data_IF_565407416932
#
_entry.id   IF_565407416932
#
_cell.length_a   1.000
_cell.length_b   1.000
_cell.length_c   1.000
_cell.angle_alpha   90.00
_cell.angle_beta   90.00
_cell.angle_gamma   90.00
#
_symmetry.space_group_name_H-M   'P 1'
#
loop_
_entity.id
_entity.type
_entity.pdbx_description
1 polymer ?
#
# COMPACT_ATOMS: atom_id res chain seq x y z
N UNK A 1 -11.24 -61.62 -42.49
CA UNK A 1 -12.71 -62.29 -42.40
C UNK A 1 -12.35 -62.01 -40.51
N UNK A 2 -12.49 -61.50 -39.57
CA UNK A 2 -12.04 -61.68 -38.28
C UNK A 2 -13.37 -61.69 -37.67
N UNK A 3 -13.88 -62.99 -37.21
CA UNK A 3 -15.09 -62.95 -36.33
C UNK A 3 -15.38 -62.17 -34.95
N UNK A 4 -16.46 -61.46 -34.86
CA UNK A 4 -16.89 -60.56 -33.58
C UNK A 4 -17.78 -61.57 -32.86
N UNK A 5 -16.82 -61.84 -31.21
CA UNK A 5 -17.68 -61.98 -30.18
C UNK A 5 -18.77 -61.51 -29.88
N UNK A 6 -19.99 -62.34 -29.97
CA UNK A 6 -21.24 -62.12 -29.40
C UNK A 6 -20.88 -61.84 -27.78
N UNK A 7 -21.64 -60.62 -27.24
CA UNK A 7 -21.78 -60.48 -25.78
C UNK A 7 -22.96 -60.43 -25.52
N UNK A 8 -23.30 -61.37 -24.65
CA UNK A 8 -24.62 -61.92 -24.04
C UNK A 8 -24.97 -60.43 -22.57
N UNK A 9 -26.30 -60.17 -22.40
CA UNK A 9 -26.19 -59.00 -22.14
C UNK A 9 -26.27 -59.65 -20.30
N UNK A 10 -25.18 -59.25 -19.23
CA UNK A 10 -25.60 -59.50 -17.98
C UNK A 10 -26.35 -58.15 -17.34
N UNK A 11 -27.80 -59.09 -16.74
CA UNK A 11 -28.32 -58.76 -15.68
C UNK A 11 -27.87 -57.46 -15.55
N UNK A 12 -28.50 -56.20 -15.25
CA UNK A 12 -28.39 -55.12 -14.55
C UNK A 12 -29.25 -55.04 -13.58
N UNK A 13 -28.21 -55.46 -12.29
CA UNK A 13 -28.92 -55.02 -10.89
C UNK A 13 -28.95 -53.64 -10.48
N UNK A 14 -30.01 -53.16 -10.32
CA UNK A 14 -30.13 -51.94 -9.94
C UNK A 14 -29.09 -51.76 -8.56
N UNK A 15 -28.40 -51.07 -8.66
CA UNK A 15 -27.38 -50.56 -7.74
C UNK A 15 -28.08 -49.56 -7.43
N UNK A 16 -29.37 -49.53 -6.25
CA UNK A 16 -29.39 -48.08 -5.83
C UNK A 16 -28.54 -47.14 -4.94
N UNK A 17 -27.68 -46.03 -6.21
CA UNK A 17 -27.06 -45.72 -5.13
C UNK A 17 -27.25 -44.59 -4.11
N UNK A 18 -26.20 -45.26 -3.04
CA UNK A 18 -26.59 -43.96 -2.15
C UNK A 18 -27.41 -42.85 -1.83
N UNK A 19 -28.58 -42.61 -1.40
CA UNK A 19 -29.00 -41.29 -1.42
C UNK A 19 -27.79 -39.88 -0.70
N UNK A 20 -27.59 -39.14 -1.47
CA UNK A 20 -26.21 -38.34 -1.57
C UNK A 20 -26.03 -37.68 -0.14
N UNK A 21 -27.26 -37.59 0.87
CA UNK A 21 -27.25 -37.60 2.18
C UNK A 21 -26.83 -38.77 3.25
N UNK A 22 -26.74 -39.71 2.75
CA UNK A 22 -26.14 -40.49 4.01
C UNK A 22 -24.24 -40.52 3.41
N UNK A 23 -24.11 -40.13 2.54
CA UNK A 23 -22.59 -40.13 1.88
C UNK A 23 -22.43 -39.12 3.13
N UNK A 24 -23.04 -37.45 3.02
CA UNK A 24 -22.44 -36.63 3.81
C UNK A 24 -22.90 -36.95 5.40
N UNK A 25 -23.37 -37.69 5.93
CA UNK A 25 -23.57 -38.16 7.15
C UNK A 25 -22.47 -38.80 7.84
N UNK A 26 -21.97 -40.14 7.02
CA UNK A 26 -20.85 -40.80 7.22
C UNK A 26 -19.79 -39.99 6.99
N UNK A 27 -19.50 -38.98 6.29
CA UNK A 27 -18.05 -38.06 5.89
C UNK A 27 -18.05 -37.47 7.80
N UNK A 28 -18.99 -37.16 8.00
CA UNK A 28 -19.44 -36.41 9.38
C UNK A 28 -19.07 -37.16 10.26
N UNK A 29 -19.48 -38.22 10.30
CA UNK A 29 -18.98 -39.17 11.45
C UNK A 29 -17.87 -39.86 11.61
N UNK A 30 -17.05 -39.76 10.44
CA UNK A 30 -15.65 -40.41 10.29
C UNK A 30 -15.10 -39.41 10.76
N UNK A 31 -15.46 -38.17 10.32
CA UNK A 31 -14.17 -37.22 10.75
C UNK A 31 -14.16 -36.63 12.80
N UNK A 32 -15.91 -36.69 13.05
CA UNK A 32 -15.46 -37.11 14.79
C UNK A 32 -15.39 -38.08 15.10
N UNK A 33 -14.96 -39.43 14.71
CA UNK A 33 -14.52 -40.65 15.20
C UNK A 33 -13.12 -40.66 15.42
N UNK A 34 -12.19 -39.77 14.50
CA UNK A 34 -10.72 -39.51 14.20
C UNK A 34 -10.35 -38.38 15.56
N UNK A 35 -11.40 -37.55 16.15
CA UNK A 35 -10.84 -37.09 16.79
C UNK A 35 -11.14 -37.35 18.38
N UNK A 36 -11.95 -37.96 18.61
CA UNK A 36 -12.08 -38.46 19.94
C UNK A 36 -10.75 -39.78 20.63
N UNK A 37 -10.08 -40.01 19.82
CA UNK A 37 -8.89 -40.89 20.28
C UNK A 37 -7.75 -40.53 20.15
N UNK A 38 -7.69 -38.94 20.29
CA UNK A 38 -5.85 -38.67 20.29
C UNK A 38 -5.72 -38.31 21.52
N UNK A 39 -5.31 -39.35 22.49
CA UNK A 39 -4.65 -38.70 24.00
C UNK A 39 -3.86 -37.76 24.10
N UNK A 40 -5.13 -35.98 24.58
CA UNK A 40 -4.86 -35.10 24.89
C UNK A 40 -3.44 -35.20 26.01
N UNK A 41 -1.95 -35.19 24.67
CA UNK A 41 -0.60 -35.04 25.20
C UNK A 41 -0.47 -33.41 25.79
N UNK A 42 -0.59 -33.35 27.22
CA UNK A 42 -0.34 -32.42 28.20
C UNK A 42 0.75 -31.78 27.61
N UNK A 43 1.25 -31.77 26.44
CA UNK A 43 2.94 -31.28 26.20
C UNK A 43 2.63 -29.28 26.59
N UNK A 44 1.89 -29.31 27.61
CA UNK A 44 1.80 -27.54 27.89
C UNK A 44 3.02 -26.56 28.09
N UNK A 45 4.07 -27.20 27.43
CA UNK A 45 5.11 -26.59 26.88
C UNK A 45 4.93 -25.25 26.21
N UNK A 46 5.29 -24.30 27.46
CA UNK A 46 4.94 -22.68 27.04
C UNK A 46 5.58 -22.31 25.68
N UNK A 47 4.28 -22.36 24.97
CA UNK A 47 4.63 -21.81 22.97
C UNK A 47 5.07 -20.01 23.45
N UNK A 48 6.30 -20.02 23.86
CA UNK A 48 6.96 -18.82 23.85
C UNK A 48 5.91 -17.70 21.99
N UNK A 49 5.21 -16.78 22.21
CA UNK A 49 4.89 -16.46 21.36
C UNK A 49 5.97 -16.24 20.08
N UNK A 50 5.78 -16.98 18.95
CA UNK A 50 6.19 -16.82 18.28
C UNK A 50 6.20 -15.75 17.48
N UNK A 51 7.35 -15.13 16.84
CA UNK A 51 7.16 -13.97 16.40
C UNK A 51 6.73 -13.72 15.13
N UNK A 52 6.00 -13.48 14.68
CA UNK A 52 5.16 -13.27 13.10
C UNK A 52 6.13 -11.91 12.35
N UNK A 53 6.47 -12.66 10.75
CA UNK A 53 7.07 -11.46 9.96
C UNK A 53 6.36 -12.21 8.82
N UNK A 54 6.72 -10.41 7.76
CA UNK A 54 5.73 -10.75 6.53
C UNK A 54 6.80 -11.35 5.64
N UNK A 55 6.21 -12.14 4.84
CA UNK A 55 7.48 -12.50 4.22
C UNK A 55 8.10 -11.26 3.02
N UNK A 56 9.19 -11.02 2.51
CA UNK A 56 9.42 -10.28 2.28
C UNK A 56 10.09 -10.74 0.80
N UNK A 57 9.17 -11.00 -0.35
CA UNK A 57 9.78 -11.60 -1.35
C UNK A 57 10.42 -11.03 -2.97
N UNK A 58 11.25 -11.05 -3.36
CA UNK A 58 11.99 -10.48 -4.27
C UNK A 58 10.88 -9.25 -5.14
N UNK A 59 9.71 -9.93 -5.64
CA UNK A 59 8.79 -9.01 -6.03
C UNK A 59 8.53 -7.76 -5.07
N UNK A 60 7.97 -8.18 -3.82
CA UNK A 60 7.74 -6.99 -2.78
C UNK A 60 8.86 -6.04 -2.69
N UNK A 61 10.17 -6.78 -2.86
CA UNK A 61 11.21 -6.10 -2.42
C UNK A 61 11.11 -4.80 -3.81
N UNK A 62 11.38 -5.26 -4.67
CA UNK A 62 11.34 -4.52 -6.14
C UNK A 62 9.75 -3.32 -6.41
N UNK A 63 8.83 -3.48 -5.78
CA UNK A 63 7.92 -2.63 -5.52
C UNK A 63 8.24 -1.65 -4.24
N UNK A 64 9.02 -1.65 -3.64
CA UNK A 64 9.48 -0.85 -2.95
C UNK A 64 10.52 -0.01 -3.07
N UNK A 65 11.93 -0.71 -4.12
CA UNK A 65 13.24 -0.30 -4.36
C UNK A 65 12.66 0.49 -5.92
N UNK A 66 11.54 -0.04 -6.91
CA UNK A 66 11.57 0.53 -8.20
C UNK A 66 11.05 2.55 -7.95
N UNK A 67 9.80 2.41 -7.41
CA UNK A 67 9.26 3.59 -6.75
C UNK A 67 10.39 4.98 -5.97
N UNK A 68 11.03 4.20 -4.96
CA UNK A 68 12.31 4.74 -4.60
C UNK A 68 13.43 4.89 -5.51
N UNK A 69 13.89 4.61 -6.49
CA UNK A 69 14.75 4.70 -7.76
C UNK A 69 14.21 5.81 -8.33
N UNK A 70 12.82 5.58 -8.75
CA UNK A 70 12.30 6.39 -9.83
C UNK A 70 12.39 7.94 -8.83
N UNK A 71 11.67 8.06 -8.21
CA UNK A 71 11.75 9.47 -7.00
C UNK A 71 12.84 9.84 -6.87
N UNK A 72 13.61 8.78 -6.29
CA UNK A 72 15.54 9.61 -6.38
C UNK A 72 16.18 10.23 -8.03
N UNK A 73 15.78 9.17 -8.91
CA UNK A 73 16.38 10.07 -9.99
C UNK A 73 15.59 11.12 -10.60
N UNK A 74 14.31 10.67 -10.34
CA UNK A 74 13.23 12.29 -10.62
C UNK A 74 13.73 13.29 -10.23
N UNK A 75 13.85 13.47 -8.27
CA UNK A 75 14.48 14.43 -7.95
C UNK A 75 15.49 15.42 -8.30
N UNK A 76 16.86 14.53 -8.46
CA UNK A 76 18.14 14.69 -8.87
C UNK A 76 17.69 15.53 -9.99
N UNK A 77 16.99 15.16 -11.30
CA UNK A 77 16.90 15.40 -12.48
C UNK A 77 16.36 17.02 -12.69
N UNK A 78 15.49 17.12 -11.56
CA UNK A 78 14.47 18.16 -11.47
C UNK A 78 15.64 19.50 -10.49
N UNK A 79 16.26 19.29 -9.67
CA UNK A 79 17.14 19.50 -9.07
C UNK A 79 18.21 20.45 -10.14
N UNK A 80 18.75 19.68 -11.25
CA UNK A 80 19.53 20.00 -11.98
C UNK A 80 19.00 20.94 -12.97
N UNK A 81 17.28 21.51 -12.66
CA UNK A 81 17.11 22.42 -13.57
C UNK A 81 16.76 21.32 -15.13
N UNK A 82 16.45 20.20 -15.56
CA UNK A 82 16.40 19.33 -16.44
C UNK A 82 14.70 19.58 -16.42
N UNK A 83 13.90 19.87 -17.40
CA UNK A 83 12.60 19.99 -17.58
C UNK A 83 11.95 18.82 -17.85
N UNK A 84 12.97 18.05 -19.09
CA UNK A 84 12.15 16.97 -19.75
C UNK A 84 12.36 15.64 -19.17
N UNK A 85 13.50 15.85 -18.92
CA UNK A 85 13.77 14.43 -17.98
C UNK A 85 12.87 13.63 -17.13
N UNK A 86 12.59 14.78 -16.15
CA UNK A 86 11.54 14.52 -14.92
C UNK A 86 10.33 13.76 -15.58
N UNK A 87 9.90 14.59 -16.35
CA UNK A 87 8.40 14.64 -17.06
C UNK A 87 8.20 13.28 -17.89
N UNK A 88 9.46 12.57 -18.73
CA UNK A 88 9.67 11.31 -19.21
C UNK A 88 9.80 10.22 -18.65
N UNK A 89 10.41 10.22 -17.35
CA UNK A 89 10.81 9.57 -16.30
C UNK A 89 8.81 9.22 -15.51
N UNK A 90 8.11 10.14 -15.02
CA UNK A 90 7.15 10.34 -14.98
C UNK A 90 6.21 9.30 -15.62
N UNK A 91 6.19 9.96 -17.00
CA UNK A 91 5.18 9.11 -17.57
C UNK A 91 5.68 7.52 -18.15
N UNK A 92 6.95 7.10 -17.97
CA UNK A 92 7.40 5.84 -18.11
C UNK A 92 7.19 4.98 -16.95
N UNK A 93 7.25 5.56 -15.85
CA UNK A 93 6.87 5.05 -14.87
C UNK A 93 5.83 4.59 -14.12
N UNK A 94 4.74 5.92 -14.63
CA UNK A 94 3.21 5.68 -14.50
C UNK A 94 2.64 4.28 -15.18
N UNK A 95 3.11 4.60 -16.51
CA UNK A 95 2.69 3.09 -17.60
C UNK A 95 3.23 2.03 -17.59
N UNK A 96 4.62 2.04 -17.74
CA UNK A 96 4.88 0.91 -17.79
C UNK A 96 5.21 0.30 -16.46
N UNK A 97 6.14 1.06 -15.79
CA UNK A 97 6.49 -0.18 -14.45
C UNK A 97 4.87 -0.02 -14.02
N UNK A 98 4.10 0.55 -13.77
CA UNK A 98 2.65 0.49 -13.20
C UNK A 98 2.42 -0.78 -13.94
N UNK A 99 2.16 -0.95 -15.20
CA UNK A 99 1.65 -1.93 -16.00
C UNK A 99 2.06 -3.68 -15.65
N UNK A 100 3.72 -3.51 -14.96
CA UNK A 100 4.72 -4.30 -15.20
C UNK A 100 4.37 -4.72 -13.76
N UNK A 101 4.40 -3.76 -12.61
CA UNK A 101 4.01 -4.75 -11.74
C UNK A 101 2.61 -4.86 -11.39
N UNK A 102 1.39 -4.48 -11.84
CA UNK A 102 -0.18 -4.50 -11.59
C UNK A 102 0.13 -6.38 -12.56
N UNK A 103 0.48 -6.67 -13.52
CA UNK A 103 0.34 -7.99 -14.08
C UNK A 103 0.94 -8.60 -13.05
N UNK A 104 2.70 -8.43 -12.93
CA UNK A 104 3.30 -9.00 -11.91
C UNK A 104 2.54 -9.94 -10.13
N UNK A 105 1.73 -8.89 -10.00
CA UNK A 105 0.87 -8.86 -8.57
C UNK A 105 -0.11 -10.25 -8.95
N UNK A 106 -0.90 -10.02 -9.87
CA UNK A 106 -1.52 -10.95 -10.50
C UNK A 106 -0.61 -12.63 -10.21
N UNK A 107 0.29 -12.60 -10.40
CA UNK A 107 1.17 -13.66 -10.73
C UNK A 107 1.63 -14.31 -9.24
N UNK A 108 1.46 -13.18 -8.16
CA UNK A 108 1.15 -13.45 -6.47
C UNK A 108 0.23 -14.51 -6.16
N UNK A 109 -0.90 -14.27 -6.31
CA UNK A 109 -2.15 -14.73 -6.09
C UNK A 109 -2.36 -16.06 -6.57
N UNK A 110 -1.72 -16.53 -7.73
CA UNK A 110 -1.83 -17.56 -8.82
C UNK A 110 -1.31 -18.91 -7.79
N UNK A 111 -1.99 -19.91 -7.88
CA UNK A 111 -1.43 -21.25 -7.61
C UNK A 111 -0.58 -21.99 -8.23
N UNK A 112 -0.74 -21.44 -9.91
CA UNK A 112 -0.07 -22.29 -10.73
C UNK A 112 1.08 -21.47 -11.34
N UNK A 113 2.02 -21.12 -10.81
CA UNK A 113 3.53 -20.04 -11.56
C UNK A 113 3.91 -21.06 -12.22
N UNK A 114 4.81 -20.83 -12.96
CA UNK A 114 5.55 -20.90 -13.89
C UNK A 114 7.04 -21.38 -13.16
N UNK A 115 7.64 -22.81 -13.10
CA UNK A 115 8.90 -23.36 -12.41
C UNK A 115 10.03 -21.96 -12.42
N UNK A 116 10.05 -21.93 -13.41
CA UNK A 116 11.25 -20.46 -13.80
C UNK A 116 11.14 -18.75 -13.24
N UNK A 117 9.66 -18.92 -13.06
CA UNK A 117 9.31 -17.78 -12.60
C UNK A 117 9.16 -17.41 -11.00
N UNK A 118 8.68 -18.83 -10.05
CA UNK A 118 7.92 -19.24 -9.14
C UNK A 118 9.24 -18.42 -8.15
N UNK A 119 10.39 -18.36 -8.62
CA UNK A 119 11.56 -17.72 -7.04
C UNK A 119 11.17 -16.33 -6.55
N UNK A 120 10.39 -16.02 -7.66
CA UNK A 120 10.35 -14.32 -7.80
C UNK A 120 9.39 -14.00 -6.52
N UNK A 121 8.57 -14.77 -5.91
CA UNK A 121 7.55 -15.01 -5.28
C UNK A 121 7.32 -16.23 -4.26
N UNK A 122 8.03 -17.09 -4.67
CA UNK A 122 8.69 -17.71 -3.49
C UNK A 122 9.81 -17.47 -2.62
N UNK A 123 11.04 -17.07 -3.07
CA UNK A 123 12.16 -16.91 -1.83
C UNK A 123 12.00 -15.44 -1.18
N UNK A 124 12.25 -16.05 0.20
CA UNK A 124 12.09 -15.07 1.03
C UNK A 124 13.42 -14.00 1.21
N UNK A 125 13.53 -12.59 1.21
CA UNK A 125 14.90 -12.06 0.84
C UNK A 125 15.24 -12.02 2.56
N UNK A 126 14.65 -12.07 3.23
CA UNK A 126 14.94 -12.19 4.59
C UNK A 126 16.10 -13.62 5.26
N UNK A 127 16.21 -14.65 4.36
CA UNK A 127 17.17 -15.43 4.27
C UNK A 127 18.31 -15.21 4.20
N UNK A 128 18.25 -14.59 2.52
CA UNK A 128 19.39 -14.08 2.39
C UNK A 128 20.24 -12.81 3.10
N UNK A 129 19.15 -11.75 3.94
CA UNK A 129 19.54 -11.12 4.71
C UNK A 129 19.93 -11.41 6.07
N UNK A 130 19.60 -12.47 6.31
CA UNK A 130 19.87 -13.16 7.11
C UNK A 130 21.22 -14.00 7.32
N UNK A 131 21.59 -14.50 5.88
CA UNK A 131 22.52 -14.99 5.95
C UNK A 131 24.06 -14.42 5.59
N UNK A 132 23.66 -12.56 5.27
CA UNK A 132 24.46 -11.51 5.33
C UNK A 132 24.67 -11.37 6.95
N UNK A 133 23.58 -11.51 7.76
CA UNK A 133 23.72 -10.50 9.38
C UNK A 133 24.83 -11.67 9.84
N UNK A 134 24.78 -12.99 9.79
CA UNK A 134 25.30 -14.06 10.47
C UNK A 134 27.26 -13.75 9.94
N UNK A 135 27.10 -13.73 8.82
CA UNK A 135 28.84 -13.03 8.66
C UNK A 135 28.94 -12.55 9.10
N UNK A 136 28.38 -11.41 10.26
CA UNK A 136 28.89 -9.99 11.40
C UNK A 136 28.40 -11.15 12.60
N UNK A 137 28.01 -12.44 12.88
CA UNK A 137 27.78 -13.13 14.63
C UNK A 137 26.53 -12.70 15.08
N UNK A 138 25.57 -12.10 13.85
CA UNK A 138 23.99 -11.49 14.65
C UNK A 138 23.04 -12.93 14.83
N UNK A 139 22.48 -13.46 15.37
CA UNK A 139 21.92 -14.46 15.24
C UNK A 139 20.52 -14.28 15.07
N UNK A 140 20.32 -15.27 14.00
CA UNK A 140 18.77 -15.46 12.88
C UNK A 140 17.75 -15.79 14.63
N UNK A 141 17.14 -14.53 14.27
CA UNK A 141 15.80 -14.92 15.35
C UNK A 141 14.84 -15.77 14.67
N UNK A 142 14.00 -16.61 15.79
CA UNK A 142 12.68 -17.45 15.39
C UNK A 142 12.02 -16.67 14.98
N UNK A 143 11.28 -17.51 13.74
CA UNK A 143 10.46 -16.45 13.33
C UNK A 143 9.32 -16.84 12.41
N UNK A 144 7.91 -16.66 12.53
CA UNK A 144 6.97 -17.79 11.48
C UNK A 144 6.80 -16.14 10.53
N UNK A 145 6.41 -16.77 8.70
CA UNK A 145 6.21 -16.21 8.10
C UNK A 145 4.80 -16.85 7.19
N UNK A 146 3.93 -17.64 8.14
CA UNK A 146 2.66 -17.74 7.27
C UNK A 146 1.61 -16.87 7.06
N UNK A 147 1.04 -16.39 5.85
CA UNK A 147 0.37 -15.29 5.59
C UNK A 147 -1.23 -16.49 5.41
N UNK A 148 -1.85 -15.20 6.09
CA UNK A 148 -3.35 -15.78 5.35
C UNK A 148 -3.82 -15.60 4.04
N UNK A 149 -4.58 -15.80 3.48
CA UNK A 149 -5.52 -16.28 2.54
C UNK A 149 -6.11 -14.86 2.68
N UNK A 150 -5.77 -13.73 1.89
CA UNK A 150 -6.32 -12.53 1.91
C UNK A 150 -7.65 -12.72 1.32
N UNK A 151 -8.75 -12.09 1.87
CA UNK A 151 -10.66 -12.01 0.99
C UNK A 151 -10.12 -10.34 1.17
N UNK A 152 -10.42 -10.28 -0.50
CA UNK A 152 -10.77 -8.92 -0.79
C UNK A 152 -11.34 -8.26 0.19
N UNK A 153 -11.06 -7.91 1.25
CA UNK A 153 -12.09 -6.78 2.41
C UNK A 153 -11.37 -4.72 1.76
N UNK A 154 -12.35 -3.94 2.16
CA UNK A 154 -11.74 -2.86 2.01
C UNK A 154 -11.42 -2.62 3.95
N UNK A 155 -10.36 -1.95 3.85
CA UNK A 155 -9.73 -2.78 5.29
C UNK A 155 -9.88 -0.74 6.13
N UNK A 156 -9.48 -0.23 7.28
CA UNK A 156 -9.01 1.11 7.80
C UNK A 156 -7.34 1.92 7.18
N UNK A 157 -6.87 0.66 6.88
CA UNK A 157 -5.50 0.84 6.11
C UNK A 157 -5.96 1.12 4.53
N UNK A 158 -7.01 0.41 4.00
CA UNK A 158 -6.49 1.18 2.20
C UNK A 158 -7.44 2.91 2.62
N UNK A 159 -8.01 2.94 3.91
CA UNK A 159 -8.73 4.52 3.74
C UNK A 159 -7.60 5.77 4.09
N UNK A 160 -6.64 4.76 5.16
CA UNK A 160 -4.92 5.77 5.55
C UNK A 160 -4.45 6.05 4.43
N UNK A 161 -4.14 4.08 2.98
CA UNK A 161 -3.63 5.08 2.01
C UNK A 161 -4.14 5.72 1.11
N UNK A 162 -5.35 6.56 1.09
CA UNK A 162 -6.06 7.21 -0.01
C UNK A 162 -5.98 8.25 0.83
N UNK A 163 -6.30 8.50 1.93
CA UNK A 163 -6.24 10.17 2.64
C UNK A 163 -4.78 10.29 2.13
N UNK A 164 -3.82 9.45 2.50
CA UNK A 164 -2.71 9.84 2.49
C UNK A 164 -1.63 10.77 1.12
N UNK A 165 -2.32 10.08 -0.31
CA UNK A 165 -2.37 10.50 -1.25
C UNK A 165 -2.79 11.33 -1.42
N UNK A 166 -4.53 11.87 -1.05
CA UNK A 166 -5.04 13.11 -1.60
C UNK A 166 -4.11 14.37 -0.50
N UNK A 167 -4.22 14.26 0.26
CA UNK A 167 -3.57 14.97 1.27
C UNK A 167 -2.46 15.39 0.85
N UNK A 168 -1.30 14.40 0.28
CA UNK A 168 -0.11 14.88 -0.62
C UNK A 168 -0.10 15.68 -1.62
N UNK A 169 -0.89 14.91 -2.37
CA UNK A 169 -1.35 15.62 -3.64
C UNK A 169 -2.05 17.23 -3.32
N UNK A 170 -2.65 17.52 -2.62
CA UNK A 170 -3.01 18.87 -2.62
C UNK A 170 -2.21 19.64 -2.15
N UNK A 171 -1.02 19.19 -0.82
CA UNK A 171 0.14 19.74 -0.36
C UNK A 171 1.16 19.90 -1.57
N UNK A 172 1.18 18.96 -2.96
CA UNK A 172 1.88 19.48 -4.21
C UNK A 172 1.44 20.66 -4.69
N UNK A 173 0.15 20.49 -4.90
CA UNK A 173 -0.62 21.34 -5.73
C UNK A 173 -0.70 22.73 -5.29
N UNK A 174 -0.71 22.71 -4.00
CA UNK A 174 -0.31 23.60 -3.25
C UNK A 174 0.86 24.91 -3.57
N UNK A 175 1.97 23.84 -3.26
CA UNK A 175 2.81 24.34 -3.39
C UNK A 175 3.51 24.69 -4.52
N UNK A 176 3.17 23.40 -5.94
CA UNK A 176 3.40 24.71 -7.12
C UNK A 176 2.17 25.74 -7.57
N UNK A 177 1.36 25.89 -6.86
CA UNK A 177 0.50 26.89 -7.37
C UNK A 177 1.40 28.45 -6.62
N UNK A 178 2.16 28.12 -5.49
CA UNK A 178 3.01 29.14 -5.07
C UNK A 178 4.25 29.50 -6.14
N UNK A 179 4.39 28.74 -7.24
CA UNK A 179 5.90 28.75 -7.22
C UNK A 179 7.15 28.31 -6.54
N UNK A 180 6.83 27.21 -5.55
CA UNK A 180 7.72 26.80 -4.61
C UNK A 180 8.14 25.62 -5.61
N UNK A 181 8.36 25.51 -6.70
CA UNK A 181 9.13 24.30 -7.67
C UNK A 181 9.78 23.17 -6.78
N UNK A 182 10.66 23.58 -5.78
CA UNK A 182 11.64 22.38 -5.66
C UNK A 182 11.20 22.19 -3.76
N UNK A 183 10.15 22.57 -3.47
CA UNK A 183 9.47 22.24 -2.11
C UNK A 183 8.17 21.24 -2.80
N UNK A 184 7.85 21.71 -3.99
CA UNK A 184 6.79 20.61 -5.16
C UNK A 184 7.66 19.58 -4.78
N UNK A 185 8.93 19.36 -5.54
CA UNK A 185 9.42 18.09 -5.83
C UNK A 185 10.03 17.31 -4.63
N UNK A 186 10.02 17.80 -3.77
CA UNK A 186 10.85 17.25 -2.03
C UNK A 186 9.24 16.87 -1.57
N UNK A 187 8.04 17.22 -1.68
CA UNK A 187 6.93 16.60 -1.07
C UNK A 187 6.58 15.57 -2.33
N UNK A 188 6.57 15.28 -3.26
CA UNK A 188 7.07 14.05 -4.52
C UNK A 188 7.63 13.00 -4.16
N UNK A 189 8.81 13.50 -3.87
CA UNK A 189 9.90 12.65 -2.75
C UNK A 189 9.96 11.93 -1.74
N UNK A 190 9.36 12.48 -0.80
CA UNK A 190 8.85 12.48 0.71
C UNK A 190 7.43 11.34 0.25
N UNK A 191 6.96 11.51 -0.41
CA UNK A 191 5.84 10.77 -0.77
C UNK A 191 6.18 9.55 -1.06
N UNK A 192 6.37 9.49 -2.24
CA UNK A 192 7.04 8.65 -2.88
C UNK A 192 7.98 7.58 -2.54
N UNK A 193 9.08 8.26 -2.09
CA UNK A 193 10.18 7.29 -1.40
C UNK A 193 9.87 6.66 0.38
N UNK A 194 9.74 7.81 1.23
CA UNK A 194 9.15 7.00 2.42
C UNK A 194 8.26 7.14 2.65
N UNK A 195 7.07 7.71 2.48
CA UNK A 195 5.80 7.48 2.82
C UNK A 195 5.09 6.19 1.96
N UNK A 196 5.21 6.38 0.86
CA UNK A 196 4.66 4.76 0.12
C UNK A 196 5.37 3.49 0.41
N UNK A 197 6.63 3.55 0.45
CA UNK A 197 7.60 2.62 1.17
C UNK A 197 7.08 2.30 2.61
N UNK A 198 6.65 2.75 3.15
CA UNK A 198 6.64 2.32 4.58
C UNK A 198 4.87 1.94 5.04
N UNK A 199 4.10 2.98 4.17
CA UNK A 199 2.77 2.28 4.09
C UNK A 199 2.76 0.74 3.42
N UNK A 200 3.59 0.57 2.24
CA UNK A 200 3.51 -0.86 1.82
C UNK A 200 4.13 -1.61 2.96
N UNK A 201 4.80 -1.86 3.32
CA UNK A 201 5.52 -2.36 4.59
C UNK A 201 4.47 -2.46 5.87
N UNK A 202 3.21 -1.38 5.91
CA UNK A 202 2.48 -1.69 7.12
C UNK A 202 1.37 -2.63 6.38
N UNK A 203 1.33 -2.30 4.95
CA UNK A 203 -0.16 -2.98 4.19
C UNK A 203 0.66 -4.96 4.06
N UNK A 204 1.83 -5.06 3.83
CA UNK A 204 1.60 -6.50 4.32
C UNK A 204 1.85 -7.34 5.54
N UNK A 205 1.69 -6.76 6.55
CA UNK A 205 0.70 -6.91 7.75
C UNK A 205 -0.68 -7.24 7.56
N UNK A 206 -1.23 -6.93 6.74
CA UNK A 206 -2.74 -7.18 6.80
C UNK A 206 -3.27 -8.52 6.10
N UNK A 207 -2.14 -9.69 5.94
CA UNK A 207 -2.40 -11.20 6.03
C UNK A 207 -1.72 -11.53 7.21
N UNK A 208 -1.55 -11.17 8.06
CA UNK A 208 -0.93 -11.60 9.55
C UNK A 208 -1.79 -12.62 10.32
N UNK A 209 -1.42 -13.80 10.08
CA UNK A 209 -2.13 -14.85 11.17
C UNK A 209 -2.01 -15.05 12.30
N UNK A 210 -1.78 -14.02 13.13
CA UNK A 210 -1.25 -14.23 14.19
C UNK A 210 -2.22 -12.76 14.60
N UNK A 211 -2.91 -12.39 13.88
CA UNK A 211 -3.76 -11.13 14.49
C UNK A 211 -3.18 -10.41 15.25
N UNK A 212 -2.16 -9.81 15.13
CA UNK A 212 -1.26 -8.26 15.20
C UNK A 212 -2.00 -7.49 14.51
N UNK A 213 -2.78 -6.06 15.28
CA UNK A 213 -3.07 -5.01 14.55
C UNK A 213 -4.40 -5.49 14.38
N UNK A 214 -5.28 -6.16 14.43
CA UNK A 214 -6.44 -6.55 14.13
C UNK A 214 -7.08 -4.87 14.23
N UNK A 215 -7.14 -4.07 15.19
CA UNK A 215 -7.80 -2.32 14.63
C UNK A 215 -7.23 -1.78 13.59
N UNK A 216 -6.24 -2.48 12.76
CA UNK A 216 -6.31 -1.60 11.31
C UNK A 216 -6.63 -2.24 10.65
N UNK A 217 -6.76 -3.94 10.46
CA UNK A 217 -7.13 -4.66 9.14
C UNK A 217 -8.28 -5.48 9.63
N UNK A 218 -9.24 -5.16 10.58
CA UNK A 218 -10.67 -5.65 11.29
C UNK A 218 -11.50 -5.42 10.01
N UNK A 219 -12.30 -6.66 9.63
CA UNK A 219 -13.24 -6.62 8.56
C UNK A 219 -14.41 -5.62 8.86
N UNK A 220 -14.53 -4.59 8.64
CA UNK A 220 -15.53 -3.33 8.62
C UNK A 220 -17.11 -4.25 8.37
N UNK A 221 -17.21 -5.24 7.23
CA UNK A 221 -18.30 -6.16 7.06
C UNK A 221 -19.52 -6.59 8.60
N UNK A 222 -18.46 -6.68 9.33
CA UNK A 222 -19.23 -7.15 10.07
C UNK A 222 -19.98 -6.58 11.23
N UNK A 223 -19.64 -5.16 11.16
CA UNK A 223 -20.04 -4.00 11.86
C UNK A 223 -20.60 -2.82 11.51
N UNK A 224 -21.91 -3.26 10.21
CA UNK A 224 -22.43 -1.72 9.78
C UNK A 224 -22.11 -0.43 10.23
N UNK A 225 -22.99 -0.65 11.33
CA UNK A 225 -24.16 0.51 11.94
C UNK A 225 -22.76 0.83 12.98
N UNK A 226 -21.68 0.53 13.25
CA UNK A 226 -20.88 1.28 14.29
C UNK A 226 -19.64 1.88 13.27
N UNK A 227 -19.20 1.36 12.18
CA UNK A 227 -17.69 1.99 11.29
C UNK A 227 -18.38 3.61 10.65
N UNK A 228 -20.33 4.50 11.02
CA UNK A 228 -20.00 5.41 10.84
C UNK A 228 -20.12 6.40 11.90
N UNK A 229 -19.45 5.81 12.99
CA UNK A 229 -19.58 6.62 14.20
C UNK A 229 -18.80 6.22 15.08
N UNK A 230 -17.44 4.91 15.12
CA UNK A 230 -16.81 4.03 16.02
C UNK A 230 -15.25 4.37 15.13
N UNK A 231 -15.34 4.55 13.83
CA UNK A 231 -14.20 4.40 13.29
C UNK A 231 -13.54 6.24 13.42
N UNK A 232 -13.37 7.01 14.19
CA UNK A 232 -12.86 8.58 14.25
C UNK A 232 -11.61 7.92 15.03
N UNK A 233 -12.07 7.60 16.40
CA UNK A 233 -10.92 7.53 17.18
C UNK A 233 -9.33 7.26 17.28
N UNK A 234 -8.90 5.42 17.24
CA UNK A 234 -7.71 5.21 17.10
C UNK A 234 -7.30 5.57 15.30
N UNK A 235 -8.14 5.11 14.42
CA UNK A 235 -7.60 5.29 13.17
C UNK A 235 -7.01 6.31 12.77
N UNK A 236 -8.42 7.48 13.30
CA UNK A 236 -8.26 9.04 12.98
C UNK A 236 -7.19 9.82 13.63
N UNK A 237 -6.95 8.99 14.86
CA UNK A 237 -5.75 9.77 15.41
C UNK A 237 -4.43 9.49 15.05
N UNK A 238 -4.37 8.08 14.69
CA UNK A 238 -3.16 7.49 13.85
C UNK A 238 -2.89 8.43 12.44
N UNK A 239 -4.28 8.00 11.65
CA UNK A 239 -4.00 9.12 10.30
C UNK A 239 -3.71 11.02 10.63
N UNK A 240 -4.04 11.19 11.76
CA UNK A 240 -3.82 12.78 12.44
C UNK A 240 -2.16 12.56 12.97
N UNK A 241 -2.02 11.82 13.79
CA UNK A 241 -0.33 12.20 13.92
C UNK A 241 0.22 11.65 12.66
N UNK A 242 0.13 10.63 11.80
CA UNK A 242 0.78 10.14 10.65
C UNK A 242 0.55 11.63 9.58
N UNK A 243 -0.79 12.52 9.42
CA UNK A 243 -0.17 13.66 8.80
C UNK A 243 0.08 15.05 9.62
N UNK A 244 0.57 15.11 10.68
CA UNK A 244 0.75 16.22 11.51
C UNK A 244 2.12 15.75 11.42
N UNK A 245 2.82 14.30 11.33
CA UNK A 245 4.29 14.04 11.01
C UNK A 245 5.05 14.59 9.36
N UNK A 246 4.14 14.25 8.95
CA UNK A 246 4.49 14.41 7.23
C UNK A 246 4.52 16.23 6.78
N UNK A 247 3.06 16.28 7.69
CA UNK A 247 3.28 17.69 7.24
C UNK A 247 4.99 18.81 8.14
N UNK A 248 4.92 18.13 8.89
CA UNK A 248 6.03 18.83 10.09
C UNK A 248 7.24 18.61 8.85
N UNK A 249 7.37 17.35 8.25
CA UNK A 249 8.25 17.16 7.30
C UNK A 249 8.40 18.31 6.08
N UNK A 250 7.39 18.50 5.32
CA UNK A 250 7.10 19.41 4.15
C UNK A 250 7.70 20.51 4.88
N UNK A 251 7.05 21.02 6.09
CA UNK A 251 7.68 22.47 6.63
C UNK A 251 9.00 22.58 7.00
N UNK A 252 9.74 21.93 7.29
CA UNK A 252 11.04 21.56 7.50
C UNK A 252 11.88 21.75 6.13
N UNK A 253 11.31 20.86 5.74
CA UNK A 253 11.68 20.81 3.93
C UNK A 253 11.98 21.90 2.88
N UNK A 254 10.72 22.63 3.18
CA UNK A 254 10.41 24.07 3.04
C UNK A 254 10.93 25.17 3.40
N UNK A 255 11.17 25.22 5.04
CA UNK A 255 12.27 26.08 5.34
C UNK A 255 13.74 25.90 5.35
N UNK A 256 14.14 24.69 5.04
CA UNK A 256 15.35 24.62 4.37
C UNK A 256 15.92 24.38 3.09
N UNK A 257 14.75 24.73 2.66
CA UNK A 257 15.07 25.26 0.89
C UNK A 257 14.98 26.73 0.83
N UNK A 258 14.22 27.54 1.71
CA UNK A 258 14.67 28.89 1.87
C UNK A 258 15.70 29.07 2.58
N UNK A 259 15.91 28.98 3.29
CA UNK A 259 17.23 29.35 4.39
C UNK A 259 18.87 28.31 3.10
N UNK A 260 18.51 27.73 2.48
CA UNK A 260 19.41 27.13 1.78
C UNK A 260 19.73 27.75 0.72
N UNK A 261 18.99 28.04 -0.07
CA UNK A 261 19.09 29.33 -0.89
C UNK A 261 19.71 30.62 -0.46
N UNK A 262 19.73 30.99 0.74
CA UNK A 262 20.50 32.17 1.19
C UNK A 262 21.73 32.14 1.50
N UNK A 263 22.57 30.53 1.79
CA UNK A 263 23.81 29.56 1.93
C UNK A 263 24.54 29.42 0.52
N UNK A 264 23.70 29.00 -0.49
CA UNK A 264 24.44 28.86 -1.85
C UNK A 264 24.97 29.84 -2.64
N UNK A 265 26.11 30.46 -2.87
CA UNK A 265 26.28 31.68 -3.37
C UNK A 265 25.77 31.44 -4.88
N UNK A 266 24.77 32.08 -5.02
CA UNK A 266 24.82 32.19 -7.12
C UNK A 266 25.80 32.08 -7.83
N UNK A 267 25.53 30.78 -7.88
CA UNK A 267 25.87 30.38 -9.25
C UNK A 267 25.58 31.01 -10.76
N UNK A 268 26.75 31.71 -10.66
CA UNK A 268 26.17 32.45 -12.68
C UNK A 268 25.33 31.84 -13.61
N UNK A 269 24.25 32.44 -13.35
CA UNK A 269 23.50 31.44 -14.61
C UNK A 269 24.67 31.92 -15.88
N UNK A 270 24.39 30.57 -16.96
CA UNK A 270 24.63 31.12 -18.35
C UNK A 270 24.11 32.30 -18.87
N UNK A 271 24.17 32.98 -19.30
CA UNK A 271 23.36 34.66 -20.12
C UNK A 271 22.10 33.35 -21.41
N UNK A 272 21.26 33.38 -21.21
CA UNK A 272 19.41 33.78 -21.54
C UNK A 272 19.60 33.55 -22.97
N UNK A 273 18.92 32.86 -23.68
CA UNK A 273 18.02 33.29 -24.72
C UNK A 273 16.55 34.41 -24.08
N UNK A 274 16.65 35.20 -24.51
CA UNK A 274 15.60 35.94 -23.98
C UNK A 274 13.88 35.80 -23.73
N UNK A 275 13.52 35.53 -22.65
CA UNK A 275 12.27 35.30 -22.36
C UNK A 275 11.69 36.61 -21.64
N UNK A 276 10.53 37.00 -22.03
CA UNK A 276 10.14 38.07 -21.18
C UNK A 276 9.30 37.98 -20.25
N UNK A 277 9.71 38.37 -18.78
CA UNK A 277 9.36 38.05 -17.60
C UNK A 277 8.18 38.30 -17.61
N UNK A 278 7.29 37.21 -17.60
CA UNK A 278 5.97 37.19 -17.02
C UNK A 278 6.05 37.57 -15.49
N UNK A 279 5.73 38.85 -15.34
CA UNK A 279 5.68 39.27 -13.69
C UNK A 279 4.17 38.59 -12.99
N UNK A 280 4.25 37.84 -12.52
CA UNK A 280 3.02 37.18 -11.55
C UNK A 280 3.17 38.09 -10.18
N UNK A 281 2.44 38.55 -9.46
CA UNK A 281 2.15 39.56 -8.15
C UNK A 281 2.96 38.33 -6.77
N UNK A 282 4.10 39.22 -6.46
CA UNK A 282 5.06 38.60 -5.67
C UNK A 282 3.95 37.74 -4.07
N UNK A 283 3.66 37.07 -3.49
CA UNK A 283 2.56 36.39 -3.04
C UNK A 283 3.43 36.77 -1.33
N UNK A 284 2.58 37.49 -0.50
CA UNK A 284 3.47 37.39 1.04
C UNK A 284 3.54 36.35 1.94
N UNK A 285 5.05 35.33 2.02
CA UNK A 285 5.46 34.87 2.58
C UNK A 285 4.77 33.91 3.74
N UNK A 286 3.98 35.23 4.52
CA UNK A 286 3.05 35.01 5.96
C UNK A 286 1.89 34.45 5.19
N UNK A 287 1.27 34.39 4.27
CA UNK A 287 -0.17 34.11 3.62
C UNK A 287 0.60 32.63 3.37
N UNK A 288 1.47 32.30 3.03
CA UNK A 288 1.58 30.87 2.38
C UNK A 288 1.90 29.70 3.75
N UNK A 289 2.68 30.53 4.93
CA UNK A 289 2.45 29.66 5.81
C UNK A 289 1.23 28.91 7.04
N UNK A 290 0.21 30.21 6.47
CA UNK A 290 -1.01 30.23 7.09
C UNK A 290 -2.22 29.07 6.50
N UNK A 291 -1.87 29.12 4.89
CA UNK A 291 -1.98 27.91 3.76
C UNK A 291 -2.16 26.71 4.00
N UNK A 292 -0.81 26.63 4.70
CA UNK A 292 0.13 25.37 4.72
C UNK A 292 -0.57 25.06 6.43
N UNK A 293 -0.27 25.72 7.16
CA UNK A 293 -0.94 25.45 8.51
C UNK A 293 -2.43 24.71 8.26
N UNK A 294 -3.13 25.96 7.58
CA UNK A 294 -4.83 25.41 7.64
C UNK A 294 -5.26 24.24 6.38
N UNK A 295 -4.57 23.87 5.65
CA UNK A 295 -4.26 22.73 5.02
C UNK A 295 -3.69 21.57 5.56
N UNK A 296 -2.90 21.56 6.42
CA UNK A 296 -2.59 21.02 7.45
C UNK A 296 -3.61 20.06 8.50
N UNK A 297 -4.40 21.43 9.04
CA UNK A 297 -4.71 21.08 10.32
C UNK A 297 -6.02 21.39 10.35
N UNK A 298 -6.94 21.59 8.99
CA UNK A 298 -8.47 21.96 8.86
C UNK A 298 -9.03 20.80 8.81
N UNK A 299 -8.36 19.38 9.18
CA UNK A 299 -9.07 18.06 8.81
C UNK A 299 -10.42 18.02 9.96
N UNK A 300 -9.88 18.58 11.24
CA UNK A 300 -11.16 18.35 12.08
C UNK A 300 -11.76 19.59 11.99
N UNK A 301 -13.34 19.28 11.72
CA UNK A 301 -14.40 20.18 11.77
C UNK A 301 -14.19 21.38 12.79
N UNK A 302 -13.44 21.95 13.33
CA UNK A 302 -14.03 23.08 14.42
C UNK A 302 -14.38 24.08 13.02
N UNK A 303 -15.68 24.18 12.96
CA UNK A 303 -16.25 25.26 12.26
C UNK A 303 -16.29 26.23 13.32
N UNK A 304 -15.61 27.30 13.23
CA UNK A 304 -16.62 28.35 13.96
C UNK A 304 -17.82 28.46 13.59
N UNK A 305 -18.73 28.92 13.92
CA UNK A 305 -20.40 29.33 13.96
C UNK A 305 -19.94 30.72 13.37
N UNK A 306 -20.74 30.02 11.80
CA UNK A 306 -21.66 30.98 10.82
C UNK A 306 -20.83 31.02 9.37
N UNK A 307 -20.06 30.52 9.46
CA UNK A 307 -19.46 30.73 7.59
C UNK A 307 -19.87 29.81 6.59
N UNK A 308 -20.92 30.44 6.10
CA UNK A 308 -21.37 29.59 4.68
C UNK A 308 -21.14 29.68 3.65
N UNK A 309 -20.34 28.87 3.20
CA UNK A 309 -19.53 28.99 2.08
C UNK A 309 -20.65 28.34 1.34
N UNK A 310 -20.94 28.61 0.44
CA UNK A 310 -22.21 28.34 -0.50
C UNK A 310 -21.40 27.51 -1.69
N UNK A 311 -21.34 26.21 -1.82
CA UNK A 311 -20.94 25.41 -2.84
C UNK A 311 -21.99 24.98 -3.65
N UNK A 312 -22.75 26.29 -4.25
CA UNK A 312 -23.80 26.21 -5.39
C UNK A 312 -23.11 24.84 -6.29
N UNK A 313 -23.17 23.56 -6.23
CA UNK A 313 -23.09 22.73 -7.91
C UNK A 313 -24.30 21.81 -7.99
N UNK A 314 -25.08 22.64 -8.64
CA UNK A 314 -26.07 22.31 -9.47
C UNK A 314 -25.26 21.06 -10.63
N UNK A 315 -26.24 20.06 -9.82
CA UNK A 315 -25.84 18.54 -11.14
C UNK A 315 -26.94 18.81 -12.08
N UNK A 316 -26.76 19.11 -13.02
CA UNK A 316 -27.79 18.53 -13.91
C UNK A 316 -27.30 17.11 -14.58
N UNK A 317 -28.50 16.65 -14.71
CA UNK A 317 -28.08 14.77 -15.21
C UNK A 317 -28.09 14.89 -16.54
N UNK A 318 -27.28 14.43 -16.77
CA UNK A 318 -26.93 14.14 -18.48
C UNK A 318 -27.69 12.69 -18.85
N UNK A 319 -28.74 13.33 -19.63
CA UNK A 319 -29.38 12.45 -20.51
C UNK A 319 -28.46 11.80 -21.31
N UNK A 320 -28.33 10.30 -21.41
CA UNK A 320 -27.68 9.17 -22.08
C UNK A 320 -28.30 8.53 -23.47
N UNK A 321 -27.55 9.26 -24.60
CA UNK A 321 -28.07 8.93 -25.74
C UNK A 321 -26.39 7.85 -26.06
#
# INVERSE_FOLDING_TARGET
>A
MASEPNITPAEARDEVAPDVLEMEILNTAAHEAENEGLPASTDAASEFPTSWHPKLTPFRLLNVLIPVSIASAKTITSLRGDSTAPITLEWISGIVVFLVLFHAGYYESAEQLPPWFAWVFRTDCMEYLWRLLDSVSIPRPHYTSVERESGSTLTTYHLLVSNTVVLMGMTKACASYYDRAVASVWVEWVLAAIITSALYIVGLYENNSAGKWTTFFQDTRNYPSTVICGVPFGGGLIAAIFQLVTSVVVVVGGVLTIYGKTIIPHVPHYEDIPQEPIRLPQADDSQILRVIVLSTFGGIPLLPDGLRIGIGCSFEPFSVF
#
